data_IF_400340486840
#
_entry.id   IF_400340486840
#
_cell.length_a   1.000
_cell.length_b   1.000
_cell.length_c   1.000
_cell.angle_alpha   90.00
_cell.angle_beta   90.00
_cell.angle_gamma   90.00
#
_symmetry.space_group_name_H-M   'P 1'
#
loop_
_entity.id
_entity.type
_entity.pdbx_description
1 polymer ?
#
# COMPACT_ATOMS: atom_id res chain seq x y z
N UNK A 1 25.63 -3.12 -17.14
CA UNK A 1 25.85 -3.64 -15.66
C UNK A 1 24.51 -2.50 -15.36
N UNK A 2 23.29 -3.06 -15.10
CA UNK A 2 22.84 -2.02 -14.40
C UNK A 2 23.06 -1.53 -12.49
N UNK A 3 23.32 -0.44 -12.74
CA UNK A 3 23.41 0.19 -10.94
C UNK A 3 22.71 -0.84 -10.01
N UNK A 4 22.89 -1.23 -9.14
CA UNK A 4 21.79 -1.76 -7.50
C UNK A 4 21.91 -0.39 -7.16
N UNK A 5 21.36 0.05 -6.92
CA UNK A 5 20.65 1.05 -6.17
C UNK A 5 20.31 0.51 -5.06
N UNK A 6 20.38 0.87 -3.90
CA UNK A 6 20.07 -0.07 -2.16
C UNK A 6 19.49 1.31 -1.68
N UNK A 7 17.73 0.77 -1.62
CA UNK A 7 17.13 0.84 -1.25
C UNK A 7 16.73 1.29 0.69
N UNK A 8 17.12 2.66 0.99
CA UNK A 8 16.83 2.34 2.41
C UNK A 8 15.83 2.79 2.93
N UNK A 9 15.20 1.91 3.84
CA UNK A 9 13.97 2.06 4.56
C UNK A 9 14.24 3.03 5.75
N UNK A 10 13.47 4.18 5.86
CA UNK A 10 13.50 5.36 6.99
C UNK A 10 13.08 4.85 8.28
N UNK A 11 12.31 5.71 9.01
CA UNK A 11 11.41 5.14 10.00
C UNK A 11 10.00 5.73 9.72
N UNK A 12 9.73 6.56 8.11
CA UNK A 12 8.72 6.97 7.57
C UNK A 12 8.08 6.30 6.97
N UNK A 13 6.79 6.43 6.02
CA UNK A 13 6.19 5.70 4.95
C UNK A 13 6.77 5.18 3.60
N UNK A 14 6.83 4.15 3.29
CA UNK A 14 7.39 3.38 1.61
C UNK A 14 6.03 3.45 1.21
N UNK A 15 6.18 4.43 -0.05
CA UNK A 15 4.68 4.08 -0.83
C UNK A 15 5.45 2.95 -2.10
N UNK A 16 4.52 1.65 -2.08
CA UNK A 16 4.88 1.03 -3.37
C UNK A 16 3.90 1.27 -4.62
N UNK A 17 3.74 1.55 -5.46
CA UNK A 17 3.09 1.83 -6.54
C UNK A 17 3.30 0.54 -7.83
N UNK A 18 2.53 0.38 -8.63
CA UNK A 18 2.59 -0.31 -10.06
C UNK A 18 1.86 -0.76 -10.17
N UNK A 19 1.55 -1.86 -11.42
CA UNK A 19 0.60 -2.64 -12.01
C UNK A 19 0.17 -3.94 -11.07
N UNK A 20 -1.01 -4.76 -11.46
CA UNK A 20 -0.97 -6.22 -10.71
C UNK A 20 0.37 -6.85 -11.28
N UNK A 21 0.37 -7.81 -10.40
CA UNK A 21 1.63 -8.83 -10.55
C UNK A 21 2.69 -8.00 -11.32
N UNK A 22 3.56 -7.01 -10.47
CA UNK A 22 4.61 -6.25 -10.64
C UNK A 22 5.57 -6.84 -9.90
N UNK A 23 5.09 -7.17 -8.49
CA UNK A 23 6.59 -7.86 -7.98
C UNK A 23 6.16 -6.86 -6.10
N UNK A 24 5.52 -5.93 -6.35
CA UNK A 24 5.76 -4.86 -4.76
C UNK A 24 5.09 -6.00 -3.83
N UNK A 25 4.61 -6.80 -3.57
CA UNK A 25 3.73 -8.12 -2.63
C UNK A 25 5.66 -8.49 -2.14
N UNK A 26 5.99 -9.31 -3.54
CA UNK A 26 7.61 -9.96 -3.19
C UNK A 26 8.55 -8.80 -2.48
N UNK A 27 8.85 -7.51 -2.95
CA UNK A 27 9.79 -6.47 -2.94
C UNK A 27 9.47 -6.32 -1.48
N UNK A 28 7.86 -6.20 -0.69
CA UNK A 28 7.39 -5.89 0.34
C UNK A 28 7.77 -6.90 1.56
N UNK A 29 7.49 -8.22 1.14
CA UNK A 29 7.85 -9.61 2.30
C UNK A 29 9.43 -9.41 2.31
N UNK A 30 10.28 -9.25 1.10
CA UNK A 30 12.11 -8.96 0.86
C UNK A 30 12.52 -7.88 1.99
N UNK A 31 11.84 -6.48 2.04
CA UNK A 31 12.06 -5.73 2.78
C UNK A 31 11.76 -6.12 4.27
N UNK A 32 10.88 -6.39 4.73
CA UNK A 32 10.26 -7.02 5.95
C UNK A 32 10.95 -8.05 6.66
N UNK A 33 11.33 -8.98 5.93
CA UNK A 33 12.54 -10.23 5.88
C UNK A 33 13.85 -9.42 6.53
N UNK A 34 14.61 -8.75 5.80
CA UNK A 34 15.71 -7.87 6.18
C UNK A 34 15.64 -7.13 7.27
N UNK A 35 14.38 -6.41 8.03
CA UNK A 35 13.85 -5.82 8.97
C UNK A 35 14.91 -6.71 10.10
N UNK A 36 15.42 -5.86 11.66
CA UNK A 36 15.77 -6.64 12.78
C UNK A 36 15.04 -6.44 13.34
N UNK A 37 13.74 -5.87 13.51
CA UNK A 37 12.39 -5.81 14.53
C UNK A 37 11.15 -6.87 14.48
N UNK A 38 10.46 -6.31 15.19
CA UNK A 38 9.04 -7.31 14.87
C UNK A 38 8.46 -6.61 13.60
N UNK A 39 7.66 -7.64 12.65
CA UNK A 39 6.82 -6.86 11.56
C UNK A 39 4.92 -7.53 11.79
N UNK A 40 4.19 -6.32 11.50
CA UNK A 40 3.04 -6.85 11.72
C UNK A 40 2.41 -6.62 9.99
N UNK A 41 1.55 -7.56 9.53
CA UNK A 41 1.39 -7.53 8.30
C UNK A 41 -0.11 -7.80 8.29
N UNK A 42 -0.76 -6.08 7.95
CA UNK A 42 -2.15 -5.78 7.53
C UNK A 42 -2.39 -6.41 6.29
N UNK A 43 -3.60 -7.31 6.26
CA UNK A 43 -4.31 -7.54 4.83
C UNK A 43 -5.23 -7.28 5.13
N UNK A 44 -5.59 -5.74 4.03
CA UNK A 44 -7.09 -5.94 3.63
C UNK A 44 -7.99 -6.71 2.80
N UNK A 45 -7.87 -7.93 2.04
CA UNK A 45 -8.22 -8.61 1.10
C UNK A 45 -9.82 -9.26 1.85
N UNK A 46 -10.54 -9.12 1.40
CA UNK A 46 -11.57 -9.79 1.55
C UNK A 46 -11.49 -11.42 0.48
N UNK A 47 -12.01 -12.52 1.19
CA UNK A 47 -12.26 -13.79 0.06
C UNK A 47 -14.08 -13.29 -0.61
N UNK A 48 -13.98 -12.81 -1.47
CA UNK A 48 -15.14 -12.96 -2.41
C UNK A 48 -15.23 -13.59 -3.17
N UNK A 49 -14.33 -14.33 -3.47
CA UNK A 49 -14.67 -15.88 -4.17
C UNK A 49 -13.45 -16.82 -4.48
N UNK A 50 -13.44 -18.09 -5.10
CA UNK A 50 -12.42 -18.95 -4.84
C UNK A 50 -11.03 -18.77 -5.26
N UNK A 51 -11.20 -17.75 -6.29
CA UNK A 51 -9.65 -17.32 -7.13
C UNK A 51 -9.06 -16.19 -6.05
N UNK A 52 -9.91 -15.56 -5.54
CA UNK A 52 -9.60 -14.91 -4.24
C UNK A 52 -8.99 -15.18 -3.01
N UNK A 53 -9.77 -16.74 -2.65
CA UNK A 53 -9.06 -16.81 -1.59
C UNK A 53 -8.08 -17.84 -2.02
N UNK A 54 -7.72 -18.41 -3.01
CA UNK A 54 -6.49 -18.45 -3.37
C UNK A 54 -5.30 -17.84 -3.46
N UNK A 55 -5.09 -16.74 -4.03
CA UNK A 55 -4.75 -15.63 -4.10
C UNK A 55 -4.19 -15.74 -2.40
N UNK A 56 -5.10 -14.95 -1.45
CA UNK A 56 -4.75 -14.77 0.12
C UNK A 56 -4.08 -16.30 0.40
N UNK A 57 -4.45 -17.37 0.50
CA UNK A 57 -3.52 -18.53 0.73
C UNK A 57 -2.38 -18.43 0.34
N UNK A 58 -1.84 -18.29 -0.99
CA UNK A 58 -0.56 -18.37 -1.59
C UNK A 58 0.04 -17.21 -0.64
N UNK A 59 -0.19 -15.37 -0.85
CA UNK A 59 0.03 -14.88 0.11
C UNK A 59 0.73 -15.12 1.35
N UNK A 60 -0.29 -15.77 2.35
CA UNK A 60 -0.14 -16.46 3.11
C UNK A 60 0.91 -17.02 3.49
N UNK A 61 1.34 -18.09 2.67
CA UNK A 61 2.42 -19.24 2.76
C UNK A 61 3.56 -18.50 2.44
N UNK A 62 3.70 -17.47 1.23
CA UNK A 62 4.82 -16.74 0.87
C UNK A 62 5.60 -15.62 2.19
N UNK A 63 4.76 -16.03 3.14
CA UNK A 63 5.10 -14.76 4.30
C UNK A 63 5.90 -15.53 5.48
N UNK A 64 6.53 -14.75 6.39
CA UNK A 64 7.57 -15.51 7.37
C UNK A 64 6.30 -15.98 8.37
N UNK A 65 6.37 -16.99 9.08
CA UNK A 65 5.46 -17.32 9.86
C UNK A 65 5.55 -17.00 11.37
N UNK A 66 6.08 -16.18 11.69
CA UNK A 66 6.47 -15.18 12.52
C UNK A 66 6.11 -14.04 12.59
N UNK A 67 5.61 -13.43 11.59
CA UNK A 67 4.84 -12.09 11.16
C UNK A 67 3.60 -12.00 12.33
N UNK A 68 3.34 -11.17 13.00
CA UNK A 68 1.78 -10.57 13.11
C UNK A 68 1.11 -10.37 11.93
N UNK A 69 0.10 -11.03 11.81
CA UNK A 69 -1.31 -11.06 11.34
C UNK A 69 -2.94 -10.27 11.26
N UNK A 70 -2.63 -9.47 10.49
CA UNK A 70 -4.02 -8.20 11.07
C UNK A 70 -4.69 -8.48 10.13
N UNK A 71 -6.08 -9.20 9.96
CA UNK A 71 -7.10 -9.38 8.71
C UNK A 71 -8.14 -8.27 8.84
N UNK A 72 -7.77 -7.25 8.23
CA UNK A 72 -8.97 -6.02 8.61
C UNK A 72 -8.87 -5.17 7.21
N UNK A 73 -10.42 -5.33 6.42
CA UNK A 73 -10.31 -4.89 5.00
C UNK A 73 -11.12 -3.93 5.44
N UNK A 74 -11.12 -2.56 6.10
CA UNK A 74 -11.48 -1.20 6.33
C UNK A 74 -10.66 -0.89 7.48
N UNK A 75 -9.44 -0.97 7.23
CA UNK A 75 -8.02 -0.41 7.60
C UNK A 75 -8.21 0.80 8.58
N UNK A 76 -8.34 0.98 9.30
CA UNK A 76 -8.21 2.58 9.83
C UNK A 76 -7.36 2.78 10.62
N UNK A 77 -7.05 4.12 11.58
CA UNK A 77 -6.27 4.58 12.47
C UNK A 77 -7.20 4.17 13.60
N UNK A 78 -7.63 3.81 13.84
CA UNK A 78 -7.81 3.14 14.96
C UNK A 78 -7.47 1.84 14.94
N UNK A 79 -7.24 0.85 14.26
CA UNK A 79 -6.93 -0.42 13.92
C UNK A 79 -4.84 0.25 14.02
N UNK A 80 -4.90 0.98 13.15
CA UNK A 80 -2.91 1.08 13.42
C UNK A 80 -2.84 1.46 14.61
N UNK A 81 -3.30 2.65 15.51
CA UNK A 81 -3.05 2.99 17.05
C UNK A 81 -2.93 1.63 18.17
N UNK A 82 -3.27 0.70 17.52
CA UNK A 82 -2.95 -0.39 18.75
C UNK A 82 -1.70 -1.55 17.81
N UNK A 83 -1.49 -1.71 16.78
CA UNK A 83 -0.11 -1.75 16.59
C UNK A 83 1.25 -0.88 16.92
N UNK A 84 2.03 -1.74 17.84
CA UNK A 84 3.32 -1.83 18.20
C UNK A 84 4.01 -0.86 17.58
N UNK A 85 4.12 0.75 17.88
CA UNK A 85 5.10 1.73 16.82
C UNK A 85 6.35 1.22 16.48
N UNK A 86 6.96 0.62 17.79
CA UNK A 86 8.27 0.08 17.12
C UNK A 86 8.28 -1.32 16.18
N UNK A 87 7.43 -1.91 15.69
CA UNK A 87 7.08 -2.95 14.90
C UNK A 87 6.97 -1.97 13.23
N UNK A 88 7.64 -2.89 12.57
CA UNK A 88 7.38 -2.63 11.21
C UNK A 88 6.15 -2.82 10.61
N UNK A 89 5.62 -1.83 9.86
CA UNK A 89 3.73 -2.00 9.49
C UNK A 89 3.72 -2.49 7.63
N UNK A 90 3.52 -3.77 7.18
CA UNK A 90 3.38 -3.74 5.96
C UNK A 90 1.72 -4.01 5.63
N UNK A 91 1.22 -2.89 4.84
CA UNK A 91 -0.22 -2.97 4.42
C UNK A 91 -0.30 -3.64 2.95
N UNK A 92 -0.40 -4.76 2.82
CA UNK A 92 -1.14 -5.17 1.38
C UNK A 92 -2.28 -5.61 1.56
N UNK A 93 -3.72 -4.27 0.92
CA UNK A 93 -2.93 -3.47 -0.30
C UNK A 93 -4.05 -2.32 0.07
N UNK A 94 -3.47 -0.78 -0.07
CA UNK A 94 -4.27 -0.04 -0.14
C UNK A 94 -5.79 0.13 -1.48
N UNK A 95 -5.00 -0.66 -2.76
CA UNK A 95 -6.31 -0.97 -3.90
C UNK A 95 -7.46 -1.63 -3.16
N UNK A 96 -7.38 -2.70 -2.42
CA UNK A 96 -8.65 -3.39 -1.67
C UNK A 96 -9.15 -2.79 -0.59
N UNK A 97 -8.46 -2.00 0.36
CA UNK A 97 -9.02 -1.16 1.14
C UNK A 97 -10.19 -0.24 0.58
N UNK A 98 -9.38 0.35 -0.65
CA UNK A 98 -10.34 1.38 -1.31
C UNK A 98 -11.49 0.96 -2.21
N UNK A 99 -11.53 -0.19 -2.59
CA UNK A 99 -12.60 -1.13 -2.95
C UNK A 99 -13.47 -1.62 -1.82
N UNK A 100 -12.72 -1.97 -0.38
CA UNK A 100 -13.91 -2.39 0.42
C UNK A 100 -14.28 -0.82 0.86
N UNK A 101 -13.82 -0.36 1.31
CA UNK A 101 -14.51 1.44 1.41
C UNK A 101 -15.31 1.77 0.46
N UNK A 102 -15.34 1.57 -0.70
CA UNK A 102 -16.64 2.12 -2.01
C UNK A 102 -17.63 0.73 -2.09
N UNK A 103 -17.93 -0.40 -1.71
CA UNK A 103 -18.61 -1.31 -1.49
C UNK A 103 -19.05 -1.27 -0.11
N UNK A 104 -18.64 -0.82 0.99
CA UNK A 104 -19.29 -0.63 1.91
C UNK A 104 -19.95 1.15 2.10
N UNK A 105 -20.47 1.28 1.04
CA UNK A 105 -20.81 2.61 0.54
C UNK A 105 -20.63 4.08 0.95
N UNK A 106 -19.00 4.23 1.19
CA UNK A 106 -18.30 5.39 1.91
C UNK A 106 -18.70 6.27 0.80
N UNK A 107 -18.97 7.59 0.66
CA UNK A 107 -18.90 8.70 -0.31
C UNK A 107 -17.28 8.79 -0.60
N UNK A 108 -17.08 9.58 -1.94
CA UNK A 108 -15.90 9.89 -2.25
C UNK A 108 -15.21 10.77 -1.05
N UNK A 109 -15.90 12.07 -0.38
CA UNK A 109 -14.84 12.68 0.19
C UNK A 109 -15.10 12.03 1.72
N UNK A 110 -15.94 11.04 1.91
CA UNK A 110 -15.42 9.95 3.56
C UNK A 110 -13.78 9.08 2.93
N UNK A 111 -14.07 8.79 1.87
CA UNK A 111 -12.59 8.31 0.91
C UNK A 111 -11.19 9.21 1.14
N UNK A 112 -11.58 10.05 0.66
CA UNK A 112 -10.62 10.90 0.72
C UNK A 112 -10.35 11.66 2.60
N UNK A 113 -11.07 11.74 3.33
CA UNK A 113 -11.14 12.09 4.69
C UNK A 113 -10.37 10.64 5.16
N UNK A 114 -10.83 9.49 5.13
CA UNK A 114 -10.01 8.06 5.19
C UNK A 114 -8.75 8.08 4.50
N UNK A 115 -8.16 8.65 3.59
CA UNK A 115 -6.89 8.96 3.69
C UNK A 115 -6.02 9.93 4.12
N UNK A 116 -6.64 10.80 4.51
CA UNK A 116 -5.67 11.91 5.04
C UNK A 116 -5.07 11.84 6.19
N UNK A 117 -6.58 10.94 6.91
CA UNK A 117 -6.17 10.42 8.52
C UNK A 117 -5.10 9.45 8.48
N UNK A 118 -5.53 8.23 7.48
CA UNK A 118 -4.72 6.67 7.75
C UNK A 118 -3.26 7.22 6.86
N UNK A 119 -3.06 7.90 6.42
CA UNK A 119 -1.66 8.80 5.75
C UNK A 119 -0.99 9.79 6.93
N UNK A 120 -1.36 10.35 7.92
CA UNK A 120 -1.16 11.07 8.64
C UNK A 120 -0.46 10.10 10.22
N UNK A 121 -1.33 9.38 10.19
CA UNK A 121 -0.96 8.10 11.80
C UNK A 121 -0.06 7.35 11.31
N UNK A 122 0.07 6.62 9.65
CA UNK A 122 1.34 5.91 8.81
C UNK A 122 2.64 6.49 9.46
N UNK A 123 2.76 8.10 8.76
CA UNK A 123 3.79 8.18 9.11
C UNK A 123 4.48 9.04 9.99
N UNK A 124 3.27 9.11 10.93
CA UNK A 124 3.59 9.17 12.25
C UNK A 124 4.38 8.23 13.22
N UNK A 125 4.38 6.77 12.95
CA UNK A 125 5.19 5.85 13.48
C UNK A 125 6.35 5.51 13.65
N UNK A 126 7.40 5.28 14.99
CA UNK A 126 8.42 5.02 14.88
C UNK A 126 9.39 3.61 14.18
N UNK A 127 8.90 2.97 13.96
CA UNK A 127 9.09 1.80 12.91
C UNK A 127 8.53 1.97 11.45
N UNK A 128 9.26 1.45 10.23
CA UNK A 128 8.81 1.92 9.22
C UNK A 128 7.90 1.05 8.94
N UNK A 129 7.08 1.38 8.11
CA UNK A 129 5.83 1.44 7.17
C UNK A 129 5.77 1.34 5.68
N UNK A 130 5.38 -0.10 5.08
CA UNK A 130 5.35 -0.14 3.77
C UNK A 130 3.68 -0.16 3.13
N UNK A 131 3.09 0.63 2.35
CA UNK A 131 2.07 0.70 1.84
C UNK A 131 1.87 0.07 0.33
N UNK A 132 1.00 -0.82 0.23
CA UNK A 132 1.21 -1.52 -1.61
C UNK A 132 0.00 -1.05 -2.01
N UNK A 133 -0.16 -0.18 -2.83
CA UNK A 133 -0.59 0.23 -4.11
C UNK A 133 -0.56 -0.40 -5.27
N UNK A 134 -2.12 -0.71 -5.92
CA UNK A 134 -1.73 -0.69 -7.69
C UNK A 134 -2.28 0.88 -7.76
N UNK A 135 -1.54 0.99 -9.37
CA UNK A 135 -1.37 1.91 -9.98
C UNK A 135 -2.80 1.61 -11.00
N UNK A 136 -3.59 2.11 -11.19
CA UNK A 136 -4.65 1.52 -12.40
C UNK A 136 -4.85 2.65 -13.67
N UNK A 137 -4.42 3.73 -13.57
CA UNK A 137 -5.04 5.05 -14.33
C UNK A 137 -4.18 5.32 -15.24
N UNK A 138 -3.32 4.57 -15.18
CA UNK A 138 -2.32 4.17 -16.49
C UNK A 138 -2.50 2.95 -17.53
N UNK A 139 -4.14 2.79 -17.11
CA UNK A 139 -5.03 1.31 -18.63
C UNK A 139 -5.77 2.51 -19.30
N UNK A 140 -6.61 1.12 -19.65
CA UNK A 140 -7.78 1.59 -20.39
C UNK A 140 -8.37 2.10 -19.11
N UNK A 141 -9.69 3.16 -19.97
CA UNK A 141 -10.76 3.69 -19.21
C UNK A 141 -11.81 2.70 -19.06
N UNK A 142 -12.15 2.37 -17.92
CA UNK A 142 -13.26 1.48 -17.72
C UNK A 142 -14.35 2.02 -18.48
N UNK A 143 -15.65 0.86 -18.83
CA UNK A 143 -17.02 1.53 -19.64
C UNK A 143 -17.59 1.33 -18.48
N UNK A 144 -17.43 1.04 -17.85
CA UNK A 144 -18.53 1.38 -16.47
C UNK A 144 -18.08 2.36 -15.51
N UNK A 145 -19.32 2.64 -14.83
CA UNK A 145 -19.32 4.16 -13.56
C UNK A 145 -18.51 3.09 -12.10
N UNK A 146 -19.16 2.12 -11.87
CA UNK A 146 -18.31 1.68 -10.80
C UNK A 146 -16.61 1.61 -10.86
N UNK A 147 -15.86 1.14 -12.14
CA UNK A 147 -14.49 1.15 -12.35
C UNK A 147 -13.98 2.32 -12.95
N UNK A 148 -14.52 3.27 -13.29
CA UNK A 148 -14.33 4.81 -13.15
C UNK A 148 -14.06 5.34 -12.18
N UNK A 149 -14.95 5.21 -11.02
CA UNK A 149 -14.96 5.58 -9.58
C UNK A 149 -14.03 5.17 -8.88
N UNK A 150 -13.63 3.69 -9.17
CA UNK A 150 -12.53 3.57 -8.17
C UNK A 150 -11.27 3.51 -8.91
N UNK A 151 -11.31 4.00 -9.79
CA UNK A 151 -10.07 4.30 -10.80
C UNK A 151 -9.39 5.80 -9.81
N UNK A 152 -10.51 7.10 -10.09
CA UNK A 152 -10.32 8.16 -9.98
C UNK A 152 -9.91 8.30 -8.43
N UNK A 153 -10.72 7.88 -7.65
CA UNK A 153 -10.89 7.49 -5.77
C UNK A 153 -9.51 6.93 -5.96
N UNK A 154 -8.94 6.10 -6.17
CA UNK A 154 -7.63 5.01 -5.88
C UNK A 154 -6.85 6.07 -6.29
N UNK A 155 -6.56 7.21 -7.51
CA UNK A 155 -5.53 7.76 -7.69
C UNK A 155 -5.86 8.71 -6.87
N UNK A 156 -6.56 9.45 -6.25
CA UNK A 156 -7.06 10.47 -5.16
C UNK A 156 -6.13 9.91 -4.09
N UNK A 157 -6.48 8.53 -3.66
CA UNK A 157 -5.62 8.02 -2.31
C UNK A 157 -4.32 7.94 -2.41
N UNK A 158 -3.82 7.38 -3.65
CA UNK A 158 -2.35 7.22 -3.99
C UNK A 158 -1.60 8.36 -3.91
N UNK A 159 -2.47 9.44 -4.14
CA UNK A 159 -1.76 11.09 -4.39
C UNK A 159 -1.45 11.11 -2.36
N UNK A 160 -2.55 10.94 -2.33
CA UNK A 160 -2.27 11.76 -0.13
C UNK A 160 -1.39 10.84 0.23
N UNK A 161 -1.71 9.32 -0.49
CA UNK A 161 0.12 8.66 1.03
C UNK A 161 1.07 9.29 -0.13
N UNK A 162 1.39 9.35 -0.91
CA UNK A 162 2.61 9.57 -1.63
C UNK A 162 3.25 11.01 -1.19
N UNK A 163 1.90 12.47 -1.13
CA UNK A 163 2.56 13.48 -0.73
C UNK A 163 3.28 13.50 0.61
N UNK A 164 2.79 12.15 1.65
CA UNK A 164 3.56 12.12 2.96
C UNK A 164 4.76 11.29 2.95
N UNK A 165 4.61 10.61 2.18
CA UNK A 165 5.83 9.39 1.99
C UNK A 165 6.95 9.79 1.77
N UNK A 166 7.64 9.12 2.61
CA UNK A 166 9.15 9.41 2.80
C UNK A 166 10.36 8.85 1.40
N UNK A 167 9.80 7.82 1.41
CA UNK A 167 9.64 7.40 -0.41
C UNK A 167 8.87 6.57 -0.91
N UNK A 168 8.54 7.17 -2.25
CA UNK A 168 7.11 6.23 -3.60
C UNK A 168 8.21 5.59 -4.41
N UNK A 169 7.96 3.98 -4.39
CA UNK A 169 8.64 3.48 -5.28
C UNK A 169 7.66 3.01 -6.41
N UNK A 170 8.36 3.03 -7.60
CA UNK A 170 7.06 2.47 -9.00
C UNK A 170 7.84 1.47 -9.36
N UNK A 171 7.20 0.35 -9.22
CA UNK A 171 7.42 -1.38 -9.64
C UNK A 171 6.69 -1.63 -10.44
N UNK A 172 7.89 -2.17 -11.64
CA UNK A 172 7.44 -3.06 -12.87
C UNK A 172 8.29 -3.84 -12.90
N UNK A 173 7.69 -5.50 -13.50
CA UNK A 173 8.74 -6.19 -13.41
C UNK A 173 9.43 -6.76 -12.70
N UNK A 174 9.46 -6.98 -11.35
CA UNK A 174 10.22 -7.25 -10.53
C UNK A 174 11.56 -6.16 -10.25
N UNK A 175 11.16 -5.16 -11.14
CA UNK A 175 12.40 -3.96 -10.68
C UNK A 175 11.29 -3.00 -10.04
N UNK A 176 12.60 -1.69 -9.60
CA UNK A 176 11.66 -0.69 -8.65
C UNK A 176 12.55 0.74 -8.93
N UNK A 177 12.00 1.82 -9.33
CA UNK A 177 12.24 3.19 -9.64
C UNK A 177 12.02 3.86 -8.36
N UNK A 178 12.62 4.74 -8.24
CA UNK A 178 12.24 5.93 -7.23
C UNK A 178 11.50 7.18 -8.03
N UNK A 179 10.47 7.44 -7.20
CA UNK A 179 9.73 8.65 -8.05
C UNK A 179 10.37 9.72 -7.19
N UNK A 180 10.39 10.86 -7.81
CA UNK A 180 10.98 12.15 -7.04
C UNK A 180 9.78 13.09 -7.04
N UNK A 181 9.86 14.31 -6.03
CA UNK A 181 8.72 15.04 -6.35
C UNK A 181 9.67 16.51 -7.30
N UNK A 182 8.64 16.52 -8.12
CA UNK A 182 9.16 17.90 -9.02
C UNK A 182 8.85 19.12 -8.60
N UNK A 183 9.84 19.78 -8.29
CA UNK A 183 9.80 21.51 -7.98
C UNK A 183 9.80 22.42 -9.34
N UNK A 184 8.66 23.06 -9.64
CA UNK A 184 8.66 24.31 -10.60
C UNK A 184 9.45 25.42 -10.29
N UNK A 185 10.38 25.72 -11.02
CA UNK A 185 11.19 27.11 -10.60
C UNK A 185 10.75 27.66 -11.77
N UNK A 186 10.01 28.46 -11.78
CA UNK A 186 9.79 29.67 -12.82
C UNK A 186 10.14 30.59 -12.97
N UNK A 187 11.39 31.10 -13.47
CA UNK A 187 12.37 32.34 -13.28
C UNK A 187 11.67 33.56 -14.14
#
# INVERSE_FOLDING_TARGET
MGSTESIRLGSGMTLLLGGARSGKSDLAVSLGSSYSGDVVFAATAVAGDDDMADRIRKHQDDRPPEWELIEEPLLDASTIDRIDPSAMLIIDCITLLVSNLIFADKTNEQIDQHASILSHVLVSRRAPTIAISNEVGLGLVPDNELGRRFRDVLGRYNNRLSARAETALFVAAGRATQLGTVSLDIG
#
